data_IF_271726074075
#
_entry.id   IF_271726074075
#
_cell.length_a   1.000
_cell.length_b   1.000
_cell.length_c   1.000
_cell.angle_alpha   90.00
_cell.angle_beta   90.00
_cell.angle_gamma   90.00
#
_symmetry.space_group_name_H-M   'P 1'
#
loop_
_entity.id
_entity.type
_entity.pdbx_description
1 polymer ?
#
# COMPACT_ATOMS: atom_id res chain seq x y z
N UNK A 1 7.90 37.13 1.58
CA UNK A 1 7.74 35.71 1.91
C UNK A 1 7.12 34.73 1.63
N UNK A 2 6.52 34.24 0.29
CA UNK A 2 5.21 33.25 -0.32
C UNK A 2 5.70 32.47 -1.46
N UNK A 3 6.82 32.96 -2.21
CA UNK A 3 7.42 32.32 -2.90
C UNK A 3 8.67 31.41 -2.74
N UNK A 4 8.84 31.07 -1.52
CA UNK A 4 9.90 30.00 -1.22
C UNK A 4 8.93 28.55 -1.26
N UNK A 5 7.69 28.99 -0.89
CA UNK A 5 7.13 27.70 -0.32
C UNK A 5 6.17 27.20 -1.51
N UNK A 6 5.94 27.46 -2.47
CA UNK A 6 5.77 27.16 -3.79
C UNK A 6 6.70 25.87 -4.12
N UNK A 7 8.04 26.32 -4.54
CA UNK A 7 9.25 25.69 -5.02
C UNK A 7 8.77 24.03 -3.92
N UNK A 8 9.34 24.25 -3.04
CA UNK A 8 9.60 23.08 -2.36
C UNK A 8 8.46 22.34 -2.36
N UNK A 9 7.31 22.29 -2.24
CA UNK A 9 6.14 21.41 -3.23
C UNK A 9 5.95 20.53 -4.30
N UNK A 10 6.71 21.71 -5.30
CA UNK A 10 6.74 20.78 -6.93
C UNK A 10 7.97 19.61 -6.78
N UNK A 11 9.15 19.93 -6.04
CA UNK A 11 10.44 19.41 -6.05
C UNK A 11 9.92 18.17 -5.42
N UNK A 12 9.20 18.02 -4.23
CA UNK A 12 9.13 17.08 -3.72
C UNK A 12 8.21 15.81 -4.26
N UNK A 13 7.63 16.66 -5.28
CA UNK A 13 6.25 15.67 -5.86
C UNK A 13 7.89 15.10 -7.39
N UNK A 14 7.93 16.08 -7.91
CA UNK A 14 9.06 15.57 -8.93
C UNK A 14 9.85 14.42 -8.30
N UNK A 15 10.48 14.69 -7.42
CA UNK A 15 11.43 13.45 -7.00
C UNK A 15 10.73 11.69 -6.85
N UNK A 16 9.38 11.63 -6.81
CA UNK A 16 8.59 10.75 -6.32
C UNK A 16 8.81 9.87 -8.00
N UNK A 17 9.07 10.07 -8.69
CA UNK A 17 8.37 10.13 -10.29
C UNK A 17 9.86 8.59 -10.57
N UNK A 18 10.84 8.75 -9.94
CA UNK A 18 12.13 8.28 -10.78
C UNK A 18 12.46 7.30 -9.62
N UNK A 19 12.13 6.47 -8.68
CA UNK A 19 11.88 5.32 -7.73
C UNK A 19 11.66 4.12 -8.52
N UNK A 20 12.21 3.78 -9.96
CA UNK A 20 12.04 2.46 -10.90
C UNK A 20 13.88 1.92 -10.52
N UNK A 21 14.15 1.91 -9.40
CA UNK A 21 15.40 0.48 -9.21
C UNK A 21 14.35 -0.81 -8.73
N UNK A 22 14.29 -1.34 -9.14
CA UNK A 22 13.94 -3.11 -8.83
C UNK A 22 13.59 -3.09 -7.47
N UNK A 23 12.28 -2.76 -7.15
CA UNK A 23 11.73 -2.80 -6.08
C UNK A 23 11.74 -3.98 -5.58
N UNK A 24 12.77 -4.20 -4.23
CA UNK A 24 12.81 -5.65 -4.03
C UNK A 24 11.68 -6.21 -3.50
N UNK A 25 11.13 -7.24 -4.28
CA UNK A 25 9.91 -7.80 -3.95
C UNK A 25 9.89 -8.16 -2.59
N UNK A 26 9.16 -7.74 -1.96
CA UNK A 26 8.21 -7.68 -0.39
C UNK A 26 8.06 -9.65 -0.77
N UNK A 27 8.98 -9.97 0.42
CA UNK A 27 8.61 -11.67 0.98
C UNK A 27 7.03 -11.57 1.04
N UNK A 28 6.36 -12.67 0.43
CA UNK A 28 5.02 -13.26 0.96
C UNK A 28 5.34 -13.28 2.10
N UNK A 29 4.20 -12.71 3.15
CA UNK A 29 4.17 -12.81 4.48
C UNK A 29 3.77 -14.35 4.53
N UNK A 30 4.29 -15.51 5.04
CA UNK A 30 3.41 -16.90 5.18
C UNK A 30 3.21 -16.70 6.68
N UNK A 31 2.27 -16.83 7.17
CA UNK A 31 1.59 -17.01 8.21
C UNK A 31 2.45 -18.01 9.21
N UNK A 32 2.48 -19.54 8.51
CA UNK A 32 3.44 -20.19 9.39
C UNK A 32 4.70 -19.80 9.50
N UNK A 33 5.38 -18.68 8.89
CA UNK A 33 6.42 -18.29 9.68
C UNK A 33 8.18 -19.07 9.12
N UNK A 34 7.25 -19.73 7.72
CA UNK A 34 8.21 -21.25 6.75
C UNK A 34 9.30 -20.01 6.03
N UNK A 35 9.91 -20.72 5.17
CA UNK A 35 10.66 -20.23 4.03
C UNK A 35 10.64 -21.27 2.93
N UNK A 36 9.33 -20.38 1.88
CA UNK A 36 9.34 -20.73 0.98
C UNK A 36 9.72 -21.39 -0.24
N UNK A 37 10.36 -22.45 -0.66
CA UNK A 37 11.28 -23.10 -1.08
C UNK A 37 10.80 -23.61 -2.43
N UNK A 38 9.07 -23.85 -2.95
CA UNK A 38 9.01 -24.50 -3.85
C UNK A 38 7.59 -23.42 -4.58
N UNK A 39 7.56 -23.24 -5.71
CA UNK A 39 6.07 -22.71 -6.56
C UNK A 39 5.12 -23.13 -6.57
N UNK A 40 5.05 -24.36 -5.63
CA UNK A 40 3.69 -25.34 -5.07
C UNK A 40 3.01 -24.63 -3.95
N UNK A 41 4.49 -24.63 -3.30
CA UNK A 41 4.00 -24.14 -2.10
C UNK A 41 3.79 -22.56 -1.89
N UNK A 42 3.92 -21.30 -2.26
CA UNK A 42 3.74 -20.01 -3.08
C UNK A 42 2.97 -19.72 -3.51
N UNK A 43 2.37 -20.77 -4.61
CA UNK A 43 0.66 -20.88 -5.25
C UNK A 43 -0.08 -20.82 -3.73
N UNK A 44 -0.19 -21.03 -2.90
CA UNK A 44 -1.23 -21.58 -1.41
C UNK A 44 -1.65 -20.29 -1.54
N UNK A 45 -1.11 -19.08 -1.67
CA UNK A 45 -1.74 -17.78 -1.24
C UNK A 45 -1.68 -16.62 -2.51
N UNK A 46 -2.87 -16.28 -3.10
CA UNK A 46 -3.08 -16.06 -4.36
C UNK A 46 -2.73 -14.75 -4.62
N UNK A 47 -2.56 -13.80 -3.22
CA UNK A 47 -1.46 -12.64 -3.54
C UNK A 47 -0.10 -12.64 -3.80
N UNK A 48 0.49 -14.23 -3.26
CA UNK A 48 1.96 -14.39 -3.84
C UNK A 48 2.22 -14.70 -5.17
N UNK A 49 3.83 -14.26 -5.62
CA UNK A 49 3.96 -14.79 -6.81
C UNK A 49 5.56 -15.53 -6.36
N UNK A 50 5.39 -16.27 -7.42
CA UNK A 50 6.78 -17.14 -7.72
C UNK A 50 7.71 -16.51 -9.03
N UNK A 51 8.95 -16.04 -8.62
CA UNK A 51 9.75 -15.71 -10.00
C UNK A 51 10.99 -15.96 -9.85
N UNK A 52 11.68 -16.11 -10.57
CA UNK A 52 13.71 -16.94 -10.16
C UNK A 52 13.83 -17.22 -9.17
N UNK A 53 12.81 -17.91 -8.34
CA UNK A 53 13.17 -19.35 -7.33
C UNK A 53 12.76 -18.60 -6.09
N UNK A 54 11.99 -17.27 -6.18
CA UNK A 54 11.50 -16.79 -4.72
C UNK A 54 9.93 -16.42 -4.94
N UNK A 55 9.87 -17.00 -3.77
CA UNK A 55 7.99 -16.49 -3.22
C UNK A 55 8.53 -14.86 -2.74
N UNK A 56 7.60 -14.04 -3.58
CA UNK A 56 7.36 -12.86 -3.30
C UNK A 56 5.41 -12.07 -3.58
N UNK A 57 5.25 -11.01 -2.63
CA UNK A 57 3.83 -10.27 -2.77
C UNK A 57 3.96 -10.18 -4.32
N UNK A 58 2.77 -10.16 -4.83
CA UNK A 58 2.08 -9.11 -5.79
C UNK A 58 2.34 -7.92 -6.23
N UNK A 59 2.56 -7.45 -6.87
CA UNK A 59 2.04 -5.92 -7.32
C UNK A 59 1.25 -5.52 -6.62
N UNK A 60 1.32 -4.19 -5.50
CA UNK A 60 0.00 -3.21 -5.40
C UNK A 60 -1.24 -3.22 -6.40
N UNK A 61 -1.04 -3.34 -7.89
CA UNK A 61 -2.03 -3.12 -8.92
C UNK A 61 -2.57 -4.42 -9.03
N UNK A 62 -2.18 -5.60 -8.08
CA UNK A 62 -2.91 -7.08 -8.09
C UNK A 62 -3.73 -6.95 -6.39
N UNK A 63 -2.56 -7.39 -5.91
CA UNK A 63 -2.85 -7.50 -4.57
C UNK A 63 -3.39 -6.86 -3.41
N UNK A 64 -3.80 -5.26 -4.05
CA UNK A 64 -3.45 -4.03 -2.96
C UNK A 64 -4.78 -3.66 -3.05
N UNK A 65 -4.98 -2.19 -2.47
CA UNK A 65 -6.25 -1.67 -2.45
C UNK A 65 -6.09 -0.33 -3.49
N UNK A 66 -7.34 0.32 -4.42
CA UNK A 66 -7.06 1.29 -5.01
C UNK A 66 -7.98 2.63 -4.41
N UNK A 67 -7.91 3.64 -4.34
CA UNK A 67 -9.01 4.81 -3.99
C UNK A 67 -10.11 4.40 -4.65
N UNK A 68 -11.50 5.06 -4.27
CA UNK A 68 -12.65 5.38 -4.84
C UNK A 68 -12.77 6.41 -5.21
N UNK A 69 -12.24 7.32 -4.38
CA UNK A 69 -12.39 8.84 -4.75
C UNK A 69 -11.92 9.89 -4.44
N UNK A 70 -11.66 10.95 -4.80
CA UNK A 70 -10.93 12.29 -3.96
C UNK A 70 -10.65 12.69 -2.31
N UNK A 71 -10.11 12.28 -1.56
CA UNK A 71 -9.77 12.58 -0.38
C UNK A 71 -11.04 13.72 -0.02
N UNK A 72 -11.77 13.02 1.20
CA UNK A 72 -12.59 14.55 1.64
C UNK A 72 -11.66 14.90 3.19
N UNK A 73 -10.95 16.39 3.07
CA UNK A 73 -10.94 16.98 4.00
C UNK A 73 -11.02 17.25 5.20
N UNK A 74 -10.72 16.94 6.38
CA UNK A 74 -10.85 17.34 7.94
C UNK A 74 -10.29 18.41 8.39
N UNK A 75 -11.17 19.05 9.65
CA UNK A 75 -10.23 19.90 10.24
C UNK A 75 -8.64 19.37 10.67
N UNK A 76 -8.32 18.15 10.65
CA UNK A 76 -7.23 17.21 11.09
C UNK A 76 -6.06 17.09 10.12
N UNK A 77 -7.05 16.74 9.02
CA UNK A 77 -6.53 16.41 7.70
C UNK A 77 -6.86 16.09 6.95
N UNK A 78 -7.14 14.74 6.95
CA UNK A 78 -7.89 14.05 5.31
C UNK A 78 -8.45 12.97 5.41
N UNK A 79 -9.72 12.07 5.10
CA UNK A 79 -9.91 10.79 4.78
C UNK A 79 -10.37 10.00 3.21
N UNK A 80 -9.78 8.84 2.82
CA UNK A 80 -10.16 8.89 1.69
C UNK A 80 -10.34 7.41 2.24
N UNK A 81 -11.60 6.77 0.59
CA UNK A 81 -11.83 5.40 0.88
C UNK A 81 -11.34 4.66 -0.11
N UNK A 82 -10.72 3.31 0.55
CA UNK A 82 -9.95 2.11 -0.16
C UNK A 82 -10.41 0.65 -0.72
N UNK A 83 -10.79 0.84 -1.88
CA UNK A 83 -11.05 -0.85 -2.17
C UNK A 83 -10.21 -1.48 -2.46
N UNK A 84 -10.43 -3.17 -2.10
CA UNK A 84 -10.21 -4.16 -2.53
C UNK A 84 -9.61 -4.39 -4.33
N UNK A 85 -8.62 -4.48 -4.91
CA UNK A 85 -8.68 -4.25 -6.18
C UNK A 85 -9.51 -5.59 -7.30
N UNK A 86 -9.16 -7.22 -6.46
CA UNK A 86 -9.18 -7.91 -6.52
C UNK A 86 -9.68 -9.07 -5.15
N UNK A 87 -11.00 -9.60 -4.90
CA UNK A 87 -11.73 -9.78 -4.18
C UNK A 87 -11.24 -11.24 -3.73
N UNK A 88 -10.60 -12.29 -4.92
CA UNK A 88 -10.10 -13.68 -5.10
C UNK A 88 -8.39 -13.34 -5.10
N UNK A 89 -7.62 -12.55 -4.66
CA UNK A 89 -6.41 -12.28 -4.57
C UNK A 89 -6.48 -12.06 -3.23
N UNK A 90 -5.79 -12.72 -2.39
CA UNK A 90 -5.71 -12.79 -0.89
C UNK A 90 -4.60 -13.58 -0.16
N UNK A 91 -4.04 -12.93 0.79
CA UNK A 91 -3.59 -13.72 1.67
C UNK A 91 -4.28 -14.58 2.44
N UNK A 92 -4.75 -13.90 3.20
CA UNK A 92 -5.82 -14.59 4.16
C UNK A 92 -7.16 -14.32 3.88
N UNK A 93 -7.84 -15.38 3.91
CA UNK A 93 -9.28 -15.53 3.23
C UNK A 93 -10.34 -14.61 4.64
N UNK A 94 -10.71 -13.70 3.94
CA UNK A 94 -11.66 -13.26 4.65
C UNK A 94 -11.06 -11.69 4.54
N UNK A 95 -10.44 -10.77 3.30
CA UNK A 95 -9.80 -9.96 3.30
C UNK A 95 -10.92 -8.76 3.40
N UNK A 96 -10.68 -7.64 4.02
CA UNK A 96 -11.78 -6.23 4.25
C UNK A 96 -12.17 -5.75 3.20
N UNK A 97 -13.11 -6.30 2.36
CA UNK A 97 -13.38 -5.24 1.02
C UNK A 97 -13.15 -3.80 1.05
N UNK A 98 -13.58 -2.61 1.68
CA UNK A 98 -13.48 -1.41 2.33
C UNK A 98 -12.82 -1.12 3.38
N UNK A 99 -11.82 -0.60 2.92
CA UNK A 99 -11.13 0.14 4.35
C UNK A 99 -11.12 2.02 4.12
N UNK A 100 -11.28 2.77 5.69
CA UNK A 100 -11.16 4.08 5.45
C UNK A 100 -9.44 4.28 6.06
N UNK A 101 -8.82 5.10 4.86
CA UNK A 101 -7.87 5.60 5.10
C UNK A 101 -7.82 6.83 5.70
N UNK A 102 -7.16 7.54 7.08
CA UNK A 102 -7.04 8.75 7.30
C UNK A 102 -5.80 9.73 7.84
N UNK A 103 -5.94 10.06 7.88
CA UNK A 103 -4.45 11.52 8.29
C UNK A 103 -4.61 12.00 9.20
N UNK A 104 -3.93 12.35 10.03
CA UNK A 104 -4.75 13.36 11.08
C UNK A 104 -3.32 13.58 11.37
N UNK A 105 -2.75 15.03 11.19
CA UNK A 105 -1.89 16.34 11.93
C UNK A 105 -2.04 16.79 13.00
N UNK A 106 -1.45 16.20 14.13
CA UNK A 106 -1.54 17.05 15.04
C UNK A 106 -0.39 18.16 15.77
N UNK A 107 0.71 17.95 15.00
CA UNK A 107 1.41 18.80 15.30
C UNK A 107 2.51 19.20 13.88
N UNK A 108 2.85 19.86 13.98
CA UNK A 108 4.19 20.32 12.76
C UNK A 108 4.78 19.22 11.89
N UNK A 109 5.02 18.40 12.81
CA UNK A 109 6.14 17.16 13.08
C UNK A 109 5.59 15.70 13.38
N UNK A 110 4.60 15.55 13.37
CA UNK A 110 3.86 14.63 13.48
C UNK A 110 2.12 14.09 13.31
N UNK A 111 2.07 12.84 12.56
CA UNK A 111 1.34 12.70 11.37
C UNK A 111 0.98 11.21 11.70
N UNK A 112 -0.64 11.11 12.91
CA UNK A 112 -1.27 9.90 12.58
C UNK A 112 -1.61 9.61 11.40
N UNK A 113 -1.51 8.04 10.87
CA UNK A 113 -2.08 7.37 9.74
C UNK A 113 -3.10 5.96 10.24
N UNK A 114 -4.14 6.42 10.23
CA UNK A 114 -5.17 5.14 10.88
C UNK A 114 -5.76 4.15 9.58
N UNK A 115 -5.93 3.24 9.47
CA UNK A 115 -6.36 2.09 8.69
C UNK A 115 -7.09 1.34 9.29
N UNK A 116 -8.50 1.64 8.87
CA UNK A 116 -9.97 1.20 9.61
C UNK A 116 -11.22 0.63 8.49
N UNK A 117 -10.99 -0.30 9.06
CA UNK A 117 -13.38 -0.99 8.17
C UNK A 117 -13.88 -0.06 8.22
N UNK A 118 -14.37 0.35 7.39
CA UNK A 118 -15.36 1.35 6.92
C UNK A 118 -16.93 -0.09 7.34
#
# INVERSE_FOLDING_TARGET
MARLRHVLLVVVMGSLVHAQGDETALECPYPEGQSVNSEGECARYSACQWNNGVCHMNSNSIAGYRTTAAPTLTPAGFQVMLEKLDREVTLFDGDIQQLMFEVINHEEYHIQIKVRYS
#
